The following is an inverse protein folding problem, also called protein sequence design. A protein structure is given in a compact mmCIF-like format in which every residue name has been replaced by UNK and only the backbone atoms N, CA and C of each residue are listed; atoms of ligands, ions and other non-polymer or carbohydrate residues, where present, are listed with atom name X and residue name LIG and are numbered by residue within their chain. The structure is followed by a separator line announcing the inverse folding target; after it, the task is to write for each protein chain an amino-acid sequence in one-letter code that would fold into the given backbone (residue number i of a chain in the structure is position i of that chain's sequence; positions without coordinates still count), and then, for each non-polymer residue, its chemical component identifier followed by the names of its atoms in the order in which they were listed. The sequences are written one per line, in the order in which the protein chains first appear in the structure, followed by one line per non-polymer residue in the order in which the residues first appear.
data_IF_779928873735
#
_entry.id   IF_779928873735
#
_cell.length_a   1.000
_cell.length_b   1.000
_cell.length_c   1.000
_cell.angle_alpha   90.00
_cell.angle_beta   90.00
_cell.angle_gamma   90.00
#
_symmetry.space_group_name_H-M   'P 1'
#
loop_
_entity.id
_entity.type
_entity.pdbx_description
1 polymer ?
#
# COMPACT_ATOMS: atom_id res chain seq x y z
N UNK A 1 -16.87 -11.67 3.11
CA UNK A 1 -15.32 -10.79 3.43
C UNK A 1 -14.32 -12.11 2.96
N UNK A 2 -13.47 -11.69 1.36
CA UNK A 2 -12.50 -12.81 1.09
C UNK A 2 -11.28 -13.67 2.02
N UNK A 3 -11.06 -14.28 1.89
CA UNK A 3 -9.55 -14.49 2.86
C UNK A 3 -8.72 -13.60 2.19
N UNK A 4 -7.50 -13.11 2.60
CA UNK A 4 -6.48 -12.41 2.48
C UNK A 4 -5.44 -13.02 1.28
N UNK A 5 -5.01 -14.04 1.07
CA UNK A 5 -5.09 -15.14 -0.01
C UNK A 5 -5.41 -15.18 -1.42
N UNK A 6 -7.00 -14.93 -1.09
CA UNK A 6 -7.95 -14.93 -2.75
C UNK A 6 -7.64 -13.17 -2.71
N UNK A 7 -7.58 -12.45 -2.48
CA UNK A 7 -7.06 -11.18 -3.49
C UNK A 7 -5.96 -10.83 -4.10
N UNK A 8 -5.68 -10.06 -4.90
CA UNK A 8 -5.25 -9.69 -6.01
C UNK A 8 -3.86 -9.01 -5.92
N UNK A 9 -4.00 -8.22 -4.63
CA UNK A 9 -2.70 -7.71 -4.02
C UNK A 9 -3.13 -7.23 -2.98
N UNK A 10 -1.51 -7.33 -1.81
CA UNK A 10 -1.37 -7.31 -0.84
C UNK A 10 -0.25 -6.02 -0.71
N UNK A 11 -0.35 -5.06 -0.18
CA UNK A 11 0.44 -3.58 0.06
C UNK A 11 1.70 -3.82 1.41
N UNK A 12 3.01 -3.69 0.96
CA UNK A 12 3.86 -3.47 2.44
C UNK A 12 4.06 -2.01 2.41
N UNK A 13 3.83 -1.46 3.16
CA UNK A 13 3.77 0.32 3.58
C UNK A 13 5.27 -0.12 4.25
N UNK A 14 5.88 0.41 3.65
CA UNK A 14 7.19 0.53 4.57
C UNK A 14 7.42 1.67 5.27
N UNK A 15 6.58 2.89 5.03
CA UNK A 15 6.59 4.04 5.58
C UNK A 15 5.27 5.15 5.79
N UNK A 16 5.06 5.58 6.48
CA UNK A 16 3.70 6.77 6.72
C UNK A 16 4.06 7.75 6.05
N UNK A 17 5.40 8.52 5.65
CA UNK A 17 6.30 9.60 5.16
C UNK A 17 6.14 9.63 3.65
N UNK A 18 5.28 11.14 3.47
CA UNK A 18 5.19 11.53 2.20
C UNK A 18 5.51 12.98 1.56
N UNK A 19 5.94 13.01 0.53
CA UNK A 19 6.08 14.41 0.17
C UNK A 19 4.63 15.15 0.22
N UNK A 20 3.38 14.56 -0.11
CA UNK A 20 2.31 14.97 -0.66
C UNK A 20 1.48 14.95 0.91
N UNK A 21 0.12 16.14 1.01
CA UNK A 21 -0.79 16.09 2.31
C UNK A 21 -2.13 16.28 1.45
N UNK A 22 -2.93 14.46 0.57
CA UNK A 22 -3.98 14.64 -0.45
C UNK A 22 -4.92 14.85 1.16
N UNK A 23 -5.92 15.78 0.45
CA UNK A 23 -7.19 15.52 1.44
C UNK A 23 -8.26 14.33 1.55
N UNK A 24 -7.91 13.61 0.68
CA UNK A 24 -8.66 11.97 0.79
C UNK A 24 -7.84 10.75 0.78
N UNK A 25 -6.53 11.28 1.12
CA UNK A 25 -5.16 10.09 1.15
C UNK A 25 -5.72 8.79 1.80
N UNK A 26 -5.72 7.94 1.35
CA UNK A 26 -6.46 6.59 2.35
C UNK A 26 -5.50 6.04 3.20
N UNK A 27 -4.25 6.38 3.62
CA UNK A 27 -3.33 6.41 4.48
C UNK A 27 -3.73 7.38 5.36
N UNK A 28 -3.95 8.17 5.51
CA UNK A 28 -3.89 9.13 6.16
C UNK A 28 -3.21 10.09 6.12
N UNK A 29 -1.43 10.12 5.50
CA UNK A 29 -0.72 10.88 5.40
C UNK A 29 -0.79 12.16 6.10
N UNK A 30 0.28 12.55 6.58
CA UNK A 30 -0.13 14.16 7.00
C UNK A 30 -1.09 14.22 8.34
N UNK A 31 -1.76 13.33 9.12
CA UNK A 31 -2.60 12.99 10.32
C UNK A 31 -1.93 11.89 11.50
N UNK A 32 -1.24 11.24 10.70
CA UNK A 32 -0.34 10.84 12.12
C UNK A 32 0.52 11.44 12.96
N UNK A 33 0.29 11.26 13.86
CA UNK A 33 1.63 11.73 15.16
C UNK A 33 2.95 11.28 15.06
N UNK A 34 3.62 10.14 14.06
CA UNK A 34 4.65 9.73 14.15
C UNK A 34 5.32 8.55 13.04
N UNK A 35 6.11 9.33 12.51
CA UNK A 35 6.82 8.99 11.05
C UNK A 35 7.12 7.50 11.13
N UNK A 36 7.19 6.18 10.69
CA UNK A 36 7.73 5.09 10.48
C UNK A 36 8.24 5.36 9.48
N UNK A 37 9.80 4.29 9.70
CA UNK A 37 10.34 3.79 8.18
C UNK A 37 10.58 2.38 9.04
N UNK A 38 10.17 1.16 7.99
CA UNK A 38 10.32 -0.45 8.01
C UNK A 38 11.68 -0.18 7.96
N UNK A 39 12.06 -1.41 9.08
CA UNK A 39 13.47 -1.98 8.91
C UNK A 39 13.78 -2.61 7.69
N UNK A 40 14.72 -3.37 7.19
CA UNK A 40 15.31 -4.65 6.40
C UNK A 40 14.75 -5.29 6.88
N UNK A 41 14.98 -5.93 8.35
CA UNK A 41 14.47 -7.45 8.66
C UNK A 41 12.58 -7.28 8.85
N UNK A 42 12.03 -6.32 9.27
CA UNK A 42 10.78 -6.14 8.68
C UNK A 42 10.11 -6.32 7.92
N UNK A 43 10.57 -5.42 6.80
CA UNK A 43 10.45 -6.09 5.10
C UNK A 43 10.94 -7.09 5.11
N UNK A 44 11.42 -7.89 4.97
CA UNK A 44 12.35 -9.52 5.02
C UNK A 44 11.43 -10.14 5.17
N UNK A 45 11.45 -10.09 6.51
CA UNK A 45 10.12 -10.89 7.46
C UNK A 45 8.71 -10.62 6.19
N UNK A 46 8.25 -9.57 6.38
CA UNK A 46 6.66 -9.03 5.11
C UNK A 46 6.91 -9.85 4.49
N UNK A 47 8.02 -10.38 3.23
CA UNK A 47 8.35 -10.75 2.18
C UNK A 47 7.80 -12.31 2.70
N UNK A 48 8.38 -12.91 3.53
CA UNK A 48 8.74 -14.07 3.40
C UNK A 48 7.17 -14.62 3.97
N UNK A 49 6.69 -13.78 4.44
CA UNK A 49 5.39 -14.30 4.51
C UNK A 49 4.21 -14.05 4.15
N UNK A 50 4.80 -13.40 3.01
CA UNK A 50 4.15 -13.79 1.74
C UNK A 50 4.62 -14.99 0.59
N UNK A 51 5.04 -15.47 0.97
CA UNK A 51 5.76 -16.88 0.16
C UNK A 51 4.87 -17.87 -0.14
N UNK A 52 4.61 -18.70 -2.01
CA UNK A 52 3.32 -18.37 -2.08
C UNK A 52 2.18 -17.96 -2.68
N UNK A 53 2.50 -16.08 -2.28
CA UNK A 53 1.00 -15.43 -2.59
C UNK A 53 0.92 -15.69 -4.10
N UNK A 54 -0.30 -15.74 -4.46
CA UNK A 54 -0.56 -15.78 -5.76
C UNK A 54 -0.35 -14.33 -6.69
N UNK A 55 -0.93 -13.54 -6.00
CA UNK A 55 -1.18 -12.48 -6.67
C UNK A 55 0.14 -11.56 -6.53
N UNK A 56 0.16 -9.77 -7.07
CA UNK A 56 0.70 -8.82 -6.46
C UNK A 56 1.45 -8.35 -5.18
N UNK A 57 2.37 -8.50 -4.73
CA UNK A 57 2.80 -8.23 -3.19
C UNK A 57 3.71 -6.75 -4.00
N UNK A 58 2.74 -5.80 -3.58
CA UNK A 58 3.19 -4.03 -3.55
C UNK A 58 3.93 -3.36 -2.73
N UNK A 59 5.04 -3.07 -3.45
CA UNK A 59 6.02 -1.64 -2.28
C UNK A 59 4.74 -0.20 -2.18
N UNK A 60 4.85 -0.06 -1.55
CA UNK A 60 3.78 1.44 -0.80
C UNK A 60 4.04 1.95 0.45
N UNK A 61 3.40 3.19 0.89
CA UNK A 61 3.29 3.92 1.91
C UNK A 61 3.17 4.92 1.77
N UNK A 62 3.36 5.95 2.20
CA UNK A 62 2.67 7.09 1.99
C UNK A 62 3.84 7.52 0.30
N UNK A 63 4.88 8.11 0.71
CA UNK A 63 5.51 7.98 -0.71
C UNK A 63 6.97 6.75 -0.15
N UNK A 64 7.06 5.57 -0.79
CA UNK A 64 7.83 4.61 -0.83
C UNK A 64 9.22 5.41 -1.15
N UNK A 65 9.18 6.13 -2.18
CA UNK A 65 11.34 6.53 -3.00
C UNK A 65 11.50 7.46 -1.83
N UNK A 66 10.66 8.11 -0.88
CA UNK A 66 11.29 8.91 0.53
C UNK A 66 11.94 7.78 1.22
N UNK A 67 11.98 6.41 1.44
CA UNK A 67 12.49 5.77 2.27
C UNK A 67 14.15 5.72 2.37
N UNK A 68 14.78 5.89 3.08
CA UNK A 68 16.13 5.82 3.16
C UNK A 68 17.24 4.85 2.01
N UNK A 69 16.05 3.72 2.39
CA UNK A 69 16.75 2.05 1.75
C UNK A 69 15.57 1.97 1.13
N UNK A 70 15.49 2.84 0.05
CA UNK A 70 14.22 2.16 -0.60
C UNK A 70 15.15 1.31 -1.74
N UNK A 71 16.65 1.13 -1.79
CA UNK A 71 17.51 0.42 -2.95
C UNK A 71 17.43 -1.02 -2.55
N UNK A 72 18.07 -0.43 -0.99
CA UNK A 72 18.00 -2.35 -0.41
C UNK A 72 16.82 -2.84 -0.54
N UNK A 73 15.54 -2.14 0.16
CA UNK A 73 14.08 -2.92 0.01
C UNK A 73 13.92 -3.24 -1.89
N UNK A 74 14.38 -2.55 -2.83
CA UNK A 74 14.07 -3.55 -3.70
C UNK A 74 14.68 -4.61 -4.24
N UNK A 75 16.27 -4.66 -3.73
CA UNK A 75 16.97 -5.45 -3.63
C UNK A 75 16.51 -6.51 -3.04
N UNK A 76 15.87 -6.62 -1.87
CA UNK A 76 14.85 -7.47 -1.12
C UNK A 76 13.74 -8.24 -2.05
N UNK A 77 12.62 -6.86 -2.61
CA UNK A 77 11.91 -7.51 -3.36
C UNK A 77 12.41 -8.56 -4.43
N UNK A 78 13.75 -8.01 -5.30
CA UNK A 78 14.22 -9.16 -6.50
C UNK A 78 14.72 -10.54 -5.88
N UNK A 79 15.38 -10.55 -4.78
CA UNK A 79 15.56 -12.07 -3.71
C UNK A 79 14.83 -12.72 -3.59
N UNK A 80 13.58 -12.13 -2.89
CA UNK A 80 12.45 -12.78 -2.10
C UNK A 80 10.72 -13.06 -2.96
N UNK A 81 11.13 -12.73 -4.52
CA UNK A 81 9.64 -12.81 -4.78
C UNK A 81 10.53 -12.88 -6.63
N UNK A 82 10.98 -14.13 -7.09
CA UNK A 82 11.62 -14.55 -8.38
C UNK A 82 10.86 -14.13 -9.47
N UNK A 83 9.35 -13.95 -9.50
CA UNK A 83 8.60 -13.95 -10.30
C UNK A 83 8.52 -12.05 -10.35
N UNK A 84 9.27 -11.12 -11.41
CA UNK A 84 8.62 -10.34 -11.15
C UNK A 84 7.30 -9.62 -11.90
N UNK A 85 6.89 -10.48 -12.14
CA UNK A 85 5.55 -10.04 -12.63
C UNK A 85 4.56 -9.77 -11.33
N UNK A 86 4.93 -10.28 -10.11
CA UNK A 86 4.21 -10.46 -8.96
C UNK A 86 4.78 -9.29 -8.21
N UNK A 87 5.87 -8.39 -8.41
CA UNK A 87 6.05 -7.36 -8.11
C UNK A 87 5.57 -5.78 -8.10
N UNK A 88 4.85 -5.24 -7.75
CA UNK A 88 4.55 -4.17 -7.76
C UNK A 88 5.08 -2.73 -6.61
N UNK A 89 4.83 -1.58 -7.72
CA UNK A 89 5.28 -0.28 -7.15
C UNK A 89 3.93 0.94 -6.81
N UNK A 90 4.03 1.70 -6.05
CA UNK A 90 2.77 2.37 -5.96
C UNK A 90 3.64 3.67 -5.53
N UNK A 91 3.73 4.93 -6.32
CA UNK A 91 4.83 6.16 -6.05
C UNK A 91 3.96 7.48 -6.91
N UNK A 92 4.12 8.35 -6.36
CA UNK A 92 4.11 9.70 -6.67
C UNK A 92 5.02 10.44 -8.04
N UNK A 93 6.24 9.30 -8.27
CA UNK A 93 7.49 9.89 -8.58
C UNK A 93 8.12 10.57 -8.53
N UNK A 94 8.28 11.22 -6.75
CA UNK A 94 8.76 12.00 -6.35
C UNK A 94 10.83 12.06 -6.29
N UNK A 95 11.17 10.46 -6.41
CA UNK A 95 12.83 10.34 -6.97
C UNK A 95 12.95 9.68 -7.75
N UNK A 96 12.11 9.86 -8.53
CA UNK A 96 12.07 8.83 -10.08
C UNK A 96 13.43 8.90 -10.93
N UNK A 97 14.00 10.15 -10.84
CA UNK A 97 15.21 10.08 -11.37
C UNK A 97 16.16 9.78 -10.67
N UNK A 98 16.14 9.66 -8.96
CA UNK A 98 17.09 8.77 -8.66
C UNK A 98 17.29 7.36 -8.65
N UNK A 99 15.97 6.76 -8.91
CA UNK A 99 16.03 5.66 -8.31
C UNK A 99 15.04 4.52 -9.75
N UNK A 100 15.29 5.48 -11.02
CA UNK A 100 14.79 5.14 -11.64
C UNK A 100 15.24 3.71 -12.61
N UNK A 101 16.92 3.22 -12.55
CA UNK A 101 17.57 2.29 -13.14
C UNK A 101 16.76 0.95 -11.49
N UNK A 102 17.15 1.14 -10.91
CA UNK A 102 16.64 0.23 -9.39
C UNK A 102 15.28 0.02 -9.62
N UNK A 103 14.31 0.83 -10.37
CA UNK A 103 12.91 0.68 -10.22
C UNK A 103 12.87 -0.56 -11.05
N UNK A 104 13.27 0.32 -12.18
CA UNK A 104 13.18 -0.26 -13.65
C UNK A 104 13.67 -1.95 -13.78
N UNK A 105 14.57 -2.40 -12.97
CA UNK A 105 15.16 -3.79 -13.05
C UNK A 105 14.44 -4.40 -11.71
N UNK A 106 13.73 -3.87 -10.96
CA UNK A 106 12.65 -4.78 -9.56
C UNK A 106 11.45 -4.80 -10.34
N UNK A 107 10.49 -4.02 -10.63
CA UNK A 107 9.56 -3.97 -11.15
C UNK A 107 8.91 -4.13 -13.01
N UNK A 108 8.12 -4.38 -13.32
CA UNK A 108 7.70 -4.68 -14.19
C UNK A 108 7.07 -2.59 -14.44
N UNK A 109 6.89 -2.45 -15.96
CA UNK A 109 6.61 -0.79 -16.25
C UNK A 109 5.02 -1.55 -16.30
N UNK A 110 4.16 -2.20 -16.00
CA UNK A 110 2.96 -2.41 -16.33
C UNK A 110 2.63 -2.85 -14.62
N UNK A 111 3.70 -2.74 -14.05
CA UNK A 111 3.07 -2.76 -12.42
C UNK A 111 3.90 -1.75 -11.83
N UNK A 112 4.42 -0.63 -12.16
CA UNK A 112 4.26 0.49 -11.68
C UNK A 112 2.86 1.42 -11.64
N UNK A 113 2.63 1.82 -10.53
CA UNK A 113 1.20 2.80 -10.68
C UNK A 113 1.44 3.99 -10.24
N UNK A 114 1.80 4.39 -11.33
CA UNK A 114 2.30 6.02 -10.91
C UNK A 114 1.05 6.60 -10.79
N UNK A 115 0.82 7.78 -9.53
CA UNK A 115 0.03 8.63 -9.15
C UNK A 115 0.30 9.88 -9.36
N UNK A 116 -0.09 10.35 -10.42
CA UNK A 116 -0.26 11.49 -10.74
C UNK A 116 -0.73 12.71 -10.27
N UNK A 117 -0.50 13.42 -9.15
CA UNK A 117 -0.95 14.64 -8.54
C UNK A 117 -0.85 15.85 -9.00
N UNK A 118 -0.49 15.81 -10.10
CA UNK A 118 -0.82 17.22 -10.51
C UNK A 118 -1.90 17.57 -11.68
N UNK A 119 -2.51 16.07 -11.55
CA UNK A 119 -3.58 16.62 -12.52
C UNK A 119 -4.77 16.44 -11.25
N UNK A 120 -5.45 17.26 -11.78
CA UNK A 120 -6.79 17.95 -10.27
C UNK A 120 -7.74 17.01 -10.34
N UNK A 121 -8.03 16.33 -11.61
CA UNK A 121 -8.97 15.22 -12.16
C UNK A 121 -8.56 13.69 -11.65
N UNK A 122 -6.70 13.58 -11.58
CA UNK A 122 -6.27 12.35 -11.00
C UNK A 122 -6.16 12.32 -9.68
N UNK A 123 -6.42 13.21 -9.27
CA UNK A 123 -6.78 13.50 -7.35
C UNK A 123 -7.48 12.13 -6.73
N UNK A 124 -6.92 11.82 -5.91
CA UNK A 124 -8.05 10.47 -4.90
C UNK A 124 -9.03 11.94 -4.50
N UNK A 125 -10.33 10.99 -5.21
CA UNK A 125 -11.23 11.64 -4.78
C UNK A 125 -11.94 10.58 -3.24
N UNK A 126 -11.54 10.01 -2.96
CA UNK A 126 -12.42 8.92 -1.85
C UNK A 126 -12.47 9.64 -0.28
N UNK A 127 -13.69 9.67 -0.38
CA UNK A 127 -14.51 10.78 0.78
C UNK A 127 -14.39 9.43 2.00
N UNK A 128 -13.59 9.54 3.20
CA UNK A 128 -13.14 8.56 3.72
C UNK A 128 -14.45 8.81 5.31
N UNK A 129 -15.80 7.67 5.17
CA UNK A 129 -16.67 8.15 5.60
C UNK A 129 -16.67 6.70 6.80
N UNK A 130 -16.98 6.53 8.12
CA UNK A 130 -17.18 5.02 8.95
C UNK A 130 -18.14 4.64 8.18
N UNK A 131 -18.51 3.47 8.01
CA UNK A 131 -20.03 2.91 7.81
C UNK A 131 -21.27 3.14 8.85
N UNK A 132 -20.81 2.97 9.62
CA UNK A 132 -21.48 3.08 11.22
C UNK A 132 -22.29 3.97 11.25
N UNK A 133 -21.55 5.80 10.56
CA UNK A 133 -21.84 6.97 10.81
C UNK A 133 -23.27 7.16 9.90
N UNK A 134 -22.99 6.65 8.36
CA UNK A 134 -24.44 6.99 7.71
C UNK A 134 -25.09 5.86 7.37
N UNK A 135 -24.84 4.51 7.63
CA UNK A 135 -25.78 3.53 7.74
C UNK A 135 -26.13 2.66 8.57
N UNK A 136 -27.39 3.28 9.08
CA UNK A 136 -28.07 3.30 10.43
C UNK A 136 -28.45 1.37 10.74
N UNK A 137 -29.05 0.94 9.64
CA UNK A 137 -28.51 -0.27 9.61
C UNK A 137 -27.48 -1.41 9.62
N UNK A 138 -27.40 -2.05 10.68
CA UNK A 138 -26.27 -3.10 11.12
C UNK A 138 -26.59 -3.90 10.06
N UNK A 139 -27.91 -4.76 9.65
CA UNK A 139 -27.59 -6.16 8.84
C UNK A 139 -26.91 -5.46 7.43
N UNK A 140 -27.56 -4.11 6.65
CA UNK A 140 -27.06 -3.53 5.68
C UNK A 140 -25.75 -2.92 5.51
N UNK A 141 -25.62 -2.14 6.79
CA UNK A 141 -24.30 -2.15 6.83
C UNK A 141 -22.93 -3.19 6.55
N UNK A 142 -23.47 -4.16 7.34
CA UNK A 142 -22.42 -5.53 7.51
C UNK A 142 -22.51 -5.76 5.98
N UNK A 143 -23.45 -6.27 5.51
CA UNK A 143 -23.68 -6.67 3.93
C UNK A 143 -22.87 -5.52 2.98
N UNK A 144 -22.57 -4.58 3.21
CA UNK A 144 -22.32 -3.50 2.07
C UNK A 144 -20.95 -3.76 2.73
N UNK A 145 -20.39 -3.90 3.88
CA UNK A 145 -19.21 -3.96 4.23
C UNK A 145 -18.28 -5.49 3.49
N UNK A 146 -19.09 -6.10 3.24
CA UNK A 146 -18.80 -7.81 2.93
C UNK A 146 -18.55 -7.71 1.38
N UNK A 147 -19.77 -6.60 0.42
CA UNK A 147 -19.38 -6.28 -0.76
C UNK A 147 -18.23 -5.40 -1.12
N UNK A 148 -17.53 -4.68 -0.10
CA UNK A 148 -16.70 -3.37 -0.59
C UNK A 148 -15.50 -4.55 -1.53
N UNK A 149 -15.64 -3.30 -2.47
CA UNK A 149 -15.02 -4.00 -3.67
C UNK A 149 -13.01 -3.91 -3.64
N UNK A 150 -12.88 -3.14 -2.48
CA UNK A 150 -11.22 -2.82 -2.28
C UNK A 150 -11.20 -3.85 -1.62
N UNK A 151 -11.99 -4.63 -0.43
CA UNK A 151 -11.34 -5.38 0.31
C UNK A 151 -11.55 -7.08 -0.59
N UNK A 152 -12.16 -6.78 -1.94
CA UNK A 152 -11.72 -8.15 -2.68
C UNK A 152 -10.91 -8.20 -3.51
N UNK A 153 -10.41 -6.86 -3.55
CA UNK A 153 -9.08 -7.20 -4.46
C UNK A 153 -7.81 -6.76 -4.52
N UNK A 154 -7.51 -4.99 -3.58
CA UNK A 154 -6.20 -4.80 -3.47
C UNK A 154 -6.25 -3.98 -2.19
N UNK A 155 -6.45 -4.25 -1.03
CA UNK A 155 -6.90 -3.69 -0.04
C UNK A 155 -6.07 -4.14 1.44
N UNK A 156 -5.61 -5.36 1.38
CA UNK A 156 -4.51 -5.55 2.03
C UNK A 156 -3.29 -4.94 2.11
N UNK A 157 -3.06 -4.63 3.90
CA UNK A 157 -1.72 -4.05 4.03
C UNK A 157 -1.02 -4.75 5.43
N UNK A 158 0.96 -4.50 4.89
CA UNK A 158 1.82 -5.15 5.79
C UNK A 158 2.02 -3.88 6.46
N UNK A 159 2.12 -3.44 7.71
CA UNK A 159 2.90 -2.50 8.66
C UNK A 159 3.98 -2.93 9.49
N UNK A 160 4.48 -2.02 10.42
CA UNK A 160 5.41 -2.35 11.18
C UNK A 160 4.62 -3.07 12.79
N UNK A 161 3.34 -2.77 12.75
CA UNK A 161 2.30 -3.33 13.69
C UNK A 161 1.74 -4.44 13.13
N UNK A 162 1.82 -5.62 12.06
CA UNK A 162 1.61 -6.05 11.19
C UNK A 162 0.30 -6.32 10.14
N UNK A 163 0.08 -7.40 10.18
CA UNK A 163 -0.90 -7.48 8.32
C UNK A 163 -2.58 -7.19 9.10
N UNK A 164 -2.98 -6.49 8.10
CA UNK A 164 -4.08 -5.76 8.09
C UNK A 164 -5.34 -5.82 7.21
N UNK A 165 -6.35 -6.96 7.04
CA UNK A 165 -7.27 -6.88 6.02
C UNK A 165 -7.34 -5.48 4.98
N UNK A 166 -7.44 -4.10 5.82
CA UNK A 166 -7.75 -3.24 4.88
C UNK A 166 -6.87 -2.14 5.29
N UNK A 167 -6.20 -1.73 3.76
CA UNK A 167 -5.74 -0.23 3.91
C UNK A 167 -5.89 0.80 5.12
N UNK A 168 -7.14 1.59 4.66
CA UNK A 168 -7.77 2.29 5.34
C UNK A 168 -7.79 1.89 7.04
N UNK A 169 -8.22 0.25 7.41
CA UNK A 169 -7.40 0.06 8.78
C UNK A 169 -6.41 0.26 9.39
N UNK A 170 -5.34 -0.38 8.28
CA UNK A 170 -3.96 0.13 8.84
C UNK A 170 -3.28 1.60 9.07
N UNK A 171 -4.23 2.65 8.22
CA UNK A 171 -3.34 4.09 8.42
C UNK A 171 -4.42 3.88 9.92
N UNK A 172 -5.49 3.89 9.93
CA UNK A 172 -6.07 4.67 10.92
C UNK A 172 -5.59 3.85 12.64
N UNK A 173 -4.73 2.72 12.55
CA UNK A 173 -3.60 2.29 13.77
C UNK A 173 -2.82 2.76 14.09
N UNK A 174 -2.38 4.06 13.36
CA UNK A 174 -1.66 4.80 13.21
C UNK A 174 -1.97 6.06 13.71
N UNK A 175 -2.87 6.87 13.94
CA UNK A 175 -3.78 7.55 14.16
C UNK A 175 -3.94 8.34 15.70
#
# INVERSE_FOLDING_TARGET
MRAIYDIDVIHIDVTNACNLRCSSCSRFVGHHAKTFLMDLDTVSAALDSMEGFPGVIGLMGGEPTIHPQFAEICKLYQEKIPDKTKRGLWTDGKNWDKYEEIILETFDYERIVYNDHTEPEAAHQSLLIAAKDIVADKELMWELIDKCWIQMRWSASITPKGAFFCEVAAAQDWL
#
